data_IF_040102051706
#
_entry.id   IF_040102051706
#
_cell.length_a   1.000
_cell.length_b   1.000
_cell.length_c   1.000
_cell.angle_alpha   90.00
_cell.angle_beta   90.00
_cell.angle_gamma   90.00
#
_symmetry.space_group_name_H-M   'P 1'
#
loop_
_entity.id
_entity.type
_entity.pdbx_description
1 polymer ?
#
# COMPACT_ATOMS: atom_id res chain seq x y z
N UNK A 1 -23.49 -62.33 8.22
CA UNK A 1 -22.33 -61.23 8.41
C UNK A 1 -21.75 -61.10 7.48
N UNK A 2 -21.87 -60.16 6.86
CA UNK A 2 -20.09 -59.30 5.51
C UNK A 2 -20.64 -57.83 6.29
N UNK A 3 -18.88 -57.17 6.10
CA UNK A 3 -18.66 -55.80 7.25
C UNK A 3 -19.21 -54.91 6.03
N UNK A 4 -19.00 -53.93 6.58
CA UNK A 4 -18.88 -52.34 5.98
C UNK A 4 -17.37 -51.78 5.26
N UNK A 5 -17.91 -50.94 4.72
CA UNK A 5 -16.60 -50.42 3.94
C UNK A 5 -15.53 -50.02 4.52
N UNK A 6 -14.66 -49.20 3.63
CA UNK A 6 -14.29 -47.80 3.78
C UNK A 6 -14.17 -47.34 2.54
N UNK A 7 -14.57 -45.90 2.81
CA UNK A 7 -14.36 -44.44 2.22
C UNK A 7 -12.79 -44.46 2.03
N UNK A 8 -12.39 -44.09 0.38
CA UNK A 8 -11.61 -42.80 0.39
C UNK A 8 -10.93 -42.30 -0.49
N UNK A 9 -10.67 -41.25 -1.39
CA UNK A 9 -10.14 -40.56 -2.00
C UNK A 9 -9.94 -40.52 -3.31
N UNK A 10 -11.05 -39.91 -4.18
CA UNK A 10 -11.26 -39.41 -5.26
C UNK A 10 -10.03 -38.40 -5.35
N UNK A 11 -8.70 -39.03 -6.38
CA UNK A 11 -7.74 -38.06 -6.53
C UNK A 11 -7.90 -37.52 -8.08
N UNK A 12 -8.49 -36.62 -8.20
CA UNK A 12 -8.92 -35.73 -9.13
C UNK A 12 -7.61 -35.03 -9.93
N UNK A 13 -7.17 -34.95 -11.44
CA UNK A 13 -6.07 -34.84 -11.87
C UNK A 13 -5.95 -33.11 -11.79
N UNK A 14 -4.25 -33.06 -11.22
CA UNK A 14 -3.80 -31.61 -11.48
C UNK A 14 -4.05 -31.40 -12.86
N UNK A 15 -4.98 -30.60 -13.41
CA UNK A 15 -5.06 -30.27 -14.63
C UNK A 15 -4.16 -28.62 -14.45
N UNK A 16 -2.61 -28.52 -15.53
CA UNK A 16 -2.11 -27.72 -16.02
C UNK A 16 -2.46 -27.05 -16.12
N UNK A 17 -2.11 -25.59 -15.35
CA UNK A 17 -3.18 -24.28 -15.99
C UNK A 17 -2.13 -23.82 -16.59
N UNK A 18 -2.52 -23.00 -18.63
CA UNK A 18 -2.01 -22.37 -18.92
C UNK A 18 -1.73 -21.45 -18.72
N UNK A 19 -0.28 -20.70 -19.77
CA UNK A 19 0.35 -19.80 -20.09
C UNK A 19 -1.21 -19.19 -21.00
N UNK A 20 -1.41 -17.70 -20.44
CA UNK A 20 -2.05 -16.53 -21.12
C UNK A 20 -1.81 -16.52 -22.59
N UNK A 21 -2.55 -16.29 -23.29
CA UNK A 21 -2.51 -16.66 -24.69
C UNK A 21 -2.10 -14.64 -25.06
N UNK A 22 -1.03 -14.71 -26.56
CA UNK A 22 -0.53 -13.60 -26.79
C UNK A 22 -1.57 -13.10 -27.29
N UNK A 23 -1.32 -11.82 -27.81
CA UNK A 23 -2.04 -11.07 -28.91
C UNK A 23 -1.67 -11.14 -29.80
N UNK A 24 -2.51 -11.56 -31.24
CA UNK A 24 -2.55 -11.63 -32.35
C UNK A 24 -1.73 -10.28 -33.05
N UNK A 25 -0.66 -10.69 -33.83
CA UNK A 25 0.06 -9.60 -34.70
C UNK A 25 -0.78 -9.31 -36.09
N UNK A 26 -1.44 -7.61 -35.95
CA UNK A 26 -1.73 -7.54 -37.03
C UNK A 26 -0.81 -6.28 -38.16
N UNK A 27 -0.68 -6.92 -39.15
CA UNK A 27 -0.29 -6.27 -40.48
C UNK A 27 0.06 -4.75 -40.59
N UNK A 28 0.97 -4.24 -41.22
CA UNK A 28 0.92 -2.92 -41.67
C UNK A 28 0.15 -1.99 -42.74
N UNK A 29 -0.48 -0.53 -42.64
CA UNK A 29 -0.91 -0.02 -43.11
C UNK A 29 0.02 1.25 -43.35
N UNK A 30 0.39 1.71 -44.48
CA UNK A 30 1.42 2.74 -44.49
C UNK A 30 0.59 4.05 -44.37
N UNK A 31 2.20 4.84 -43.98
CA UNK A 31 2.32 6.28 -43.98
C UNK A 31 1.45 7.21 -44.39
N UNK A 32 1.43 8.15 -43.63
CA UNK A 32 0.89 9.87 -44.08
C UNK A 32 2.01 10.21 -43.30
N UNK A 33 2.88 11.86 -43.78
CA UNK A 33 3.39 12.33 -43.70
C UNK A 33 4.21 13.30 -43.35
N UNK A 34 5.30 13.46 -42.59
CA UNK A 34 6.26 14.65 -41.90
C UNK A 34 5.63 15.67 -42.22
N UNK A 35 5.27 16.52 -41.24
CA UNK A 35 5.57 18.34 -41.21
C UNK A 35 5.69 18.69 -39.69
N UNK A 36 6.54 18.75 -39.78
CA UNK A 36 7.25 19.40 -38.06
C UNK A 36 7.06 20.52 -37.80
N UNK A 37 6.67 20.05 -36.08
CA UNK A 37 6.08 21.21 -35.72
C UNK A 37 6.89 21.64 -34.33
N UNK A 38 7.53 22.25 -33.93
CA UNK A 38 8.66 22.38 -33.00
C UNK A 38 7.92 22.31 -31.61
N UNK A 39 8.40 21.04 -31.02
CA UNK A 39 8.12 20.38 -29.70
C UNK A 39 8.74 21.40 -29.17
N UNK A 40 7.98 22.47 -28.15
CA UNK A 40 7.93 23.52 -27.12
C UNK A 40 8.37 21.90 -25.98
N UNK A 41 9.80 22.19 -25.48
CA UNK A 41 10.12 21.82 -24.30
C UNK A 41 9.16 21.74 -23.52
N UNK A 42 8.65 20.87 -23.12
CA UNK A 42 8.35 20.60 -21.07
C UNK A 42 9.03 20.56 -20.71
N UNK A 43 9.51 21.44 -19.85
CA UNK A 43 10.59 21.62 -18.58
C UNK A 43 10.77 20.28 -17.86
N UNK A 44 11.83 19.62 -17.99
CA UNK A 44 12.34 17.91 -17.24
C UNK A 44 12.34 18.22 -16.24
N UNK A 45 11.10 18.06 -15.12
CA UNK A 45 10.82 17.42 -13.94
C UNK A 45 12.04 16.62 -13.46
N UNK A 46 13.17 17.16 -12.83
CA UNK A 46 14.30 15.80 -12.35
C UNK A 46 13.71 14.77 -11.92
N UNK A 47 14.08 13.55 -12.21
CA UNK A 47 13.47 12.39 -12.27
C UNK A 47 14.40 12.18 -10.51
N UNK A 48 13.74 12.18 -9.51
CA UNK A 48 13.91 11.28 -8.28
C UNK A 48 15.26 11.36 -7.81
N UNK A 49 15.88 12.34 -7.06
CA UNK A 49 16.74 11.96 -6.11
C UNK A 49 16.28 10.89 -4.73
N UNK A 50 16.68 9.82 -4.83
CA UNK A 50 16.46 8.96 -3.95
C UNK A 50 16.60 9.74 -2.39
N UNK A 51 16.01 10.11 -1.79
CA UNK A 51 16.19 10.49 -0.57
C UNK A 51 16.04 9.18 0.38
N UNK A 52 17.18 9.51 0.39
CA UNK A 52 17.80 8.30 1.60
C UNK A 52 17.24 8.65 2.81
N UNK A 53 16.29 8.15 3.27
CA UNK A 53 15.84 8.33 4.87
C UNK A 53 16.80 8.86 5.71
N UNK A 54 16.75 10.26 6.04
CA UNK A 54 17.97 10.15 6.69
C UNK A 54 17.50 9.66 8.23
N UNK A 55 18.31 8.35 9.10
CA UNK A 55 17.71 7.98 10.14
C UNK A 55 17.93 8.65 11.31
N UNK A 56 17.06 9.84 11.77
CA UNK A 56 17.30 10.87 12.41
C UNK A 56 17.37 9.63 13.86
N UNK A 57 18.40 9.61 14.23
CA UNK A 57 18.70 8.66 15.59
C UNK A 57 17.90 9.55 16.76
N UNK A 58 16.48 8.67 17.19
CA UNK A 58 15.96 9.54 17.83
C UNK A 58 16.71 9.46 19.65
N UNK A 59 17.61 10.62 19.42
CA UNK A 59 18.34 10.90 20.27
C UNK A 59 17.09 12.01 21.75
N UNK A 60 16.09 12.03 21.30
CA UNK A 60 14.75 12.96 21.42
C UNK A 60 13.35 13.30 21.29
N UNK A 61 12.87 12.04 21.14
CA UNK A 61 11.59 11.81 21.04
C UNK A 61 11.14 11.09 21.88
N UNK A 62 10.32 11.48 23.09
CA UNK A 62 9.83 11.27 23.64
C UNK A 62 8.79 10.59 23.87
N UNK A 63 8.96 8.81 23.62
CA UNK A 63 8.04 8.04 23.11
C UNK A 63 6.81 7.54 24.18
N UNK A 64 6.73 8.24 25.28
CA UNK A 64 5.83 8.20 26.47
C UNK A 64 4.31 9.26 26.21
N UNK A 65 4.87 10.18 25.10
CA UNK A 65 3.08 11.16 24.69
C UNK A 65 2.59 10.16 23.10
N UNK A 66 3.27 8.82 22.71
CA UNK A 66 2.70 8.34 21.89
C UNK A 66 1.35 7.55 22.19
N UNK A 67 0.53 7.58 21.13
CA UNK A 67 -1.06 7.05 21.51
C UNK A 67 -0.68 5.59 21.04
N UNK A 68 -1.23 4.86 22.21
CA UNK A 68 -0.59 3.07 22.24
C UNK A 68 -1.73 2.85 20.96
N UNK A 69 -2.49 2.87 20.55
CA UNK A 69 -3.89 2.43 19.24
C UNK A 69 -3.23 3.12 18.09
N UNK A 70 -2.55 4.33 17.68
CA UNK A 70 -1.64 4.19 16.78
C UNK A 70 -0.43 3.36 16.58
N UNK A 71 0.35 3.40 17.66
CA UNK A 71 1.56 2.24 17.90
C UNK A 71 1.41 1.24 17.44
N UNK A 72 0.04 0.51 17.91
CA UNK A 72 -0.55 -1.02 17.38
C UNK A 72 -1.35 -0.93 16.10
N UNK A 73 -1.53 0.06 15.77
CA UNK A 73 -1.71 0.16 14.17
C UNK A 73 -0.79 -0.03 13.04
N UNK A 74 0.51 0.72 13.48
CA UNK A 74 1.92 0.52 12.44
C UNK A 74 2.19 -1.21 13.12
N UNK A 75 2.38 -1.71 14.20
CA UNK A 75 3.19 -2.59 14.39
C UNK A 75 2.21 -3.81 13.30
N UNK A 76 0.37 -3.74 13.55
CA UNK A 76 -0.45 -4.24 12.74
C UNK A 76 0.05 -4.20 10.88
N UNK A 77 0.18 -3.46 10.89
CA UNK A 77 0.32 -3.20 9.39
C UNK A 77 1.80 -3.24 8.66
N UNK A 78 2.56 -3.66 10.02
CA UNK A 78 4.29 -3.90 9.55
C UNK A 78 4.01 -5.16 9.59
N UNK A 79 3.49 -6.06 10.17
CA UNK A 79 3.39 -7.29 10.64
C UNK A 79 2.79 -8.20 9.00
N UNK A 80 2.15 -7.05 8.23
CA UNK A 80 1.41 -7.69 6.97
C UNK A 80 2.18 -7.11 6.26
N UNK A 81 3.46 -7.08 6.38
CA UNK A 81 4.31 -6.46 5.11
C UNK A 81 4.18 -5.17 4.39
N UNK A 82 3.19 -4.45 5.25
CA UNK A 82 3.05 -2.84 4.86
C UNK A 82 3.67 -2.08 5.66
N UNK A 83 4.62 -1.76 5.19
CA UNK A 83 5.53 -0.28 5.76
C UNK A 83 4.85 1.01 6.28
N UNK A 84 4.83 1.41 7.43
CA UNK A 84 3.51 2.16 8.16
C UNK A 84 4.61 3.10 9.15
N UNK A 85 4.46 4.20 8.42
CA UNK A 85 5.43 5.90 9.68
C UNK A 85 4.34 6.54 9.75
N UNK A 86 4.61 6.89 11.20
CA UNK A 86 4.03 8.08 11.61
C UNK A 86 4.44 9.70 10.99
N UNK A 87 3.43 9.98 10.56
CA UNK A 87 3.44 11.49 9.35
C UNK A 87 2.81 12.59 10.30
N UNK A 88 2.94 13.77 9.65
CA UNK A 88 2.25 14.69 9.71
C UNK A 88 2.66 15.75 11.18
N UNK A 89 1.24 16.18 11.74
CA UNK A 89 1.52 17.09 12.58
C UNK A 89 2.23 16.65 14.16
N UNK A 90 1.69 14.97 14.53
CA UNK A 90 2.05 14.52 15.07
C UNK A 90 3.55 14.55 15.41
N UNK A 91 4.30 14.53 14.83
CA UNK A 91 5.74 14.47 14.69
C UNK A 91 6.17 15.23 14.88
N UNK A 92 5.47 16.31 14.43
CA UNK A 92 6.19 17.98 14.30
C UNK A 92 6.29 18.40 16.22
N UNK A 93 5.29 17.94 16.14
CA UNK A 93 4.49 18.28 18.26
C UNK A 93 5.60 17.39 19.07
N UNK A 94 5.42 16.28 18.82
CA UNK A 94 6.80 15.33 19.38
C UNK A 94 8.28 15.74 19.40
N UNK A 95 8.74 16.67 18.50
CA UNK A 95 9.93 17.14 18.12
C UNK A 95 10.10 18.64 19.02
N UNK A 96 9.13 19.22 18.83
CA UNK A 96 9.12 20.09 19.53
C UNK A 96 8.44 20.13 21.42
N UNK A 97 8.50 19.01 21.92
CA UNK A 97 8.14 17.98 23.04
C UNK A 97 6.77 18.88 23.55
N UNK A 98 5.89 18.49 22.26
CA UNK A 98 4.30 19.27 22.69
C UNK A 98 3.58 17.97 22.34
N UNK A 99 2.30 18.06 23.33
CA UNK A 99 1.22 16.41 23.22
C UNK A 99 0.80 16.84 21.86
N UNK A 100 0.71 15.44 21.14
CA UNK A 100 0.14 15.55 19.47
C UNK A 100 -1.46 15.28 19.90
N UNK A 101 -2.50 16.15 18.77
CA UNK A 101 -3.90 16.24 19.26
C UNK A 101 -4.28 14.98 18.09
N UNK A 102 -3.61 14.41 16.80
CA UNK A 102 -4.02 13.60 15.95
C UNK A 102 -2.52 12.94 15.46
N UNK A 103 -3.15 11.32 15.46
CA UNK A 103 -2.27 11.15 14.73
C UNK A 103 -2.33 9.91 13.33
N UNK A 104 -1.85 10.55 12.47
CA UNK A 104 -1.59 10.66 11.25
C UNK A 104 -0.61 9.45 10.71
N UNK A 105 -0.78 8.23 9.73
CA UNK A 105 -0.15 7.05 9.72
C UNK A 105 -0.32 7.31 8.23
N UNK A 106 1.19 7.04 7.33
CA UNK A 106 1.41 6.83 6.22
C UNK A 106 1.69 5.65 5.99
N UNK A 107 1.50 4.94 4.59
CA UNK A 107 1.36 3.31 4.55
C UNK A 107 1.28 3.07 3.03
N UNK A 108 1.71 2.01 2.45
CA UNK A 108 2.05 1.46 1.45
C UNK A 108 0.61 0.96 1.01
N UNK A 109 0.31 0.28 2.20
CA UNK A 109 -1.06 -0.16 1.97
C UNK A 109 -2.39 0.87 1.68
N UNK A 110 -3.08 0.19 0.18
CA UNK A 110 -3.87 0.79 -0.42
C UNK A 110 -5.28 0.40 0.98
N UNK A 111 -6.27 1.84 0.67
CA UNK A 111 -7.36 1.95 1.90
C UNK A 111 -8.71 0.50 2.00
N UNK A 112 -8.25 -0.33 0.86
CA UNK A 112 -9.05 -0.96 1.15
C UNK A 112 -8.13 -2.35 1.84
N UNK A 113 -7.25 -2.43 1.63
CA UNK A 113 -5.89 -3.66 2.43
C UNK A 113 -5.83 -3.17 3.84
N UNK A 114 -6.07 -1.72 4.07
CA UNK A 114 -6.25 -1.28 5.55
C UNK A 114 -7.51 -1.83 6.25
N UNK A 115 -8.79 -1.10 5.44
CA UNK A 115 -9.81 -1.98 5.58
C UNK A 115 -10.03 -3.27 6.22
N UNK A 116 -9.28 -4.31 5.19
CA UNK A 116 -9.20 -5.79 5.51
C UNK A 116 -8.14 -5.90 6.83
N UNK A 117 -7.59 -4.86 6.85
CA UNK A 117 -6.37 -5.31 8.00
C UNK A 117 -6.88 -5.15 9.07
N UNK A 118 -8.17 -4.24 9.32
CA UNK A 118 -8.60 -3.63 10.80
C UNK A 118 -10.31 -3.92 10.17
N UNK A 119 -10.59 -5.11 10.40
CA UNK A 119 -11.96 -5.28 9.53
C UNK A 119 -13.70 -4.80 10.49
N UNK A 120 -13.31 -4.49 11.63
CA UNK A 120 -14.74 -3.73 12.72
C UNK A 120 -14.00 -2.57 13.19
N UNK A 121 -12.91 -1.62 13.09
CA UNK A 121 -12.18 -0.85 13.57
C UNK A 121 -12.08 0.16 12.09
N UNK A 122 -12.05 0.08 10.80
CA UNK A 122 -11.87 0.72 9.34
C UNK A 122 -13.19 1.38 8.95
N UNK A 123 -13.08 2.39 9.14
CA UNK A 123 -14.23 3.38 7.61
C UNK A 123 -13.32 3.83 6.31
N UNK A 124 -13.86 3.39 5.33
CA UNK A 124 -13.13 4.75 4.32
C UNK A 124 -13.78 5.71 3.98
N UNK A 125 -13.08 7.04 4.48
CA UNK A 125 -13.63 8.37 4.30
C UNK A 125 -13.33 9.02 2.83
N UNK A 126 -14.10 9.74 2.40
CA UNK A 126 -13.78 10.40 1.56
C UNK A 126 -14.00 9.93 -0.04
N UNK A 127 -14.75 10.93 -1.12
CA UNK A 127 -14.59 11.12 -2.28
C UNK A 127 -13.57 10.94 -2.95
N UNK A 128 -12.75 12.33 -3.40
CA UNK A 128 -11.46 12.12 -4.28
C UNK A 128 -10.52 11.52 -4.10
N UNK A 129 -10.42 11.80 -2.61
CA UNK A 129 -8.90 11.39 -1.77
C UNK A 129 -9.79 10.39 -0.36
N UNK A 130 -9.51 9.14 -1.04
CA UNK A 130 -9.70 7.93 -0.25
C UNK A 130 -8.91 8.01 1.21
N UNK A 131 -9.63 8.21 2.34
CA UNK A 131 -8.52 7.97 3.57
C UNK A 131 -9.17 6.39 4.43
N UNK A 132 -8.27 6.10 5.18
CA UNK A 132 -8.60 4.84 6.31
C UNK A 132 -9.16 5.47 7.18
N UNK A 133 -9.98 5.68 7.91
CA UNK A 133 -9.94 5.98 9.37
C UNK A 133 -10.46 4.76 10.55
N UNK A 134 -9.29 4.85 11.32
CA UNK A 134 -9.32 3.85 12.13
C UNK A 134 -10.19 4.35 13.65
N UNK A 135 -11.51 3.86 14.22
CA UNK A 135 -11.63 4.10 15.73
C UNK A 135 -11.58 2.76 16.19
N UNK A 136 -11.23 3.62 17.69
CA UNK A 136 -10.71 2.68 18.85
C UNK A 136 -11.80 2.81 19.87
#
# INVERSE_FOLDING_TARGET
MRRAAPVRAARLAARSKAPFPAPLLRSPRRAATVVSAKAHQDPQIPRKTAIQPKKISPSGLDCTQLDPDAVRSIQRLDARGYPAYLVGGCVRDLLLDREPKDFDIATEARPQQVKRAFPRNCRIIGRRFKLAHLHF
#
